data_IF_084883781041
#
_entry.id   IF_084883781041
#
_cell.length_a   1.000
_cell.length_b   1.000
_cell.length_c   1.000
_cell.angle_alpha   90.00
_cell.angle_beta   90.00
_cell.angle_gamma   90.00
#
_symmetry.space_group_name_H-M   'P 1'
#
loop_
_entity.id
_entity.type
_entity.pdbx_description
1 polymer ?
#
# COMPACT_ATOMS: atom_id res chain seq x y z
N UNK A 1 -16.93 1.11 -11.02
CA UNK A 1 -15.43 1.65 -11.75
C UNK A 1 -14.62 1.38 -10.34
N UNK A 2 -13.36 0.60 -10.85
CA UNK A 2 -12.13 0.24 -9.79
C UNK A 2 -11.99 1.32 -9.07
N UNK A 3 -11.99 1.09 -7.46
CA UNK A 3 -11.55 2.19 -6.52
C UNK A 3 -9.88 1.97 -6.30
N UNK A 4 -9.06 3.00 -5.92
CA UNK A 4 -7.86 2.71 -5.47
C UNK A 4 -7.42 3.06 -3.89
N UNK A 5 -6.80 2.39 -3.10
CA UNK A 5 -6.99 2.07 -1.62
C UNK A 5 -5.91 1.94 -0.89
N UNK A 6 -4.67 3.01 -0.75
CA UNK A 6 -3.68 2.65 0.13
C UNK A 6 -3.93 2.02 1.59
N UNK A 7 -3.42 1.14 1.35
CA UNK A 7 -3.37 0.00 2.76
C UNK A 7 -2.17 -0.31 3.54
N UNK A 8 -1.83 0.51 4.44
CA UNK A 8 -1.11 0.52 5.48
C UNK A 8 -0.69 0.50 6.52
N UNK A 9 -0.26 -0.75 7.50
CA UNK A 9 0.11 -0.25 8.65
C UNK A 9 0.87 0.47 9.19
N UNK A 10 0.52 1.57 10.32
CA UNK A 10 1.75 2.31 10.53
C UNK A 10 1.73 2.77 12.32
N UNK A 11 2.55 3.33 12.76
CA UNK A 11 2.82 3.45 14.25
C UNK A 11 1.83 4.99 14.62
N UNK A 12 1.28 5.27 16.06
CA UNK A 12 0.98 6.37 16.32
C UNK A 12 1.98 7.46 15.59
N UNK A 13 3.06 7.40 15.65
CA UNK A 13 4.26 8.44 15.29
C UNK A 13 4.13 8.86 13.84
N UNK A 14 3.56 7.75 13.04
CA UNK A 14 3.83 7.99 11.26
C UNK A 14 4.46 7.15 10.76
N UNK A 15 5.05 5.96 11.51
CA UNK A 15 5.98 5.15 10.79
C UNK A 15 5.66 3.92 10.28
N UNK A 16 6.03 3.45 9.63
CA UNK A 16 5.51 2.43 8.68
C UNK A 16 6.56 1.17 8.19
N UNK A 17 8.18 1.28 8.56
CA UNK A 17 9.16 0.67 8.46
C UNK A 17 10.05 1.14 9.23
N UNK A 18 11.17 0.66 9.29
CA UNK A 18 12.55 1.14 10.49
C UNK A 18 13.26 1.66 9.50
N UNK A 19 14.71 2.76 10.30
CA UNK A 19 15.46 3.43 9.57
C UNK A 19 16.22 2.72 8.49
N UNK A 20 16.40 1.49 8.16
CA UNK A 20 16.89 1.37 6.93
C UNK A 20 15.98 0.65 5.82
N UNK A 21 14.65 1.03 6.18
CA UNK A 21 13.40 0.28 5.31
C UNK A 21 13.33 -1.09 5.04
N UNK A 22 13.87 -1.92 6.28
CA UNK A 22 13.60 -3.34 6.44
C UNK A 22 12.31 -3.69 7.00
N UNK A 23 11.39 -3.96 6.13
CA UNK A 23 9.88 -4.33 6.31
C UNK A 23 9.76 -5.52 7.25
N UNK A 24 10.84 -6.20 7.91
CA UNK A 24 10.95 -7.53 8.49
C UNK A 24 11.49 -6.85 9.83
N UNK A 25 11.76 -7.45 11.06
CA UNK A 25 12.50 -7.64 12.03
C UNK A 25 11.30 -6.88 12.96
N UNK A 26 12.29 -6.94 14.15
CA UNK A 26 10.76 -6.16 15.22
C UNK A 26 9.66 -5.51 15.18
N UNK A 27 10.11 -4.30 14.58
CA UNK A 27 9.44 -2.98 14.12
C UNK A 27 8.21 -3.60 13.05
N UNK A 28 9.11 -4.62 11.77
CA UNK A 28 8.22 -4.55 11.08
C UNK A 28 7.04 -6.02 11.53
N UNK A 29 7.51 -6.55 12.44
CA UNK A 29 6.68 -7.46 12.76
C UNK A 29 5.76 -7.10 14.00
N UNK A 30 6.01 -6.25 14.53
CA UNK A 30 5.14 -5.39 15.71
C UNK A 30 3.77 -4.60 14.73
N UNK A 31 4.14 -3.21 13.39
CA UNK A 31 3.07 -3.23 12.83
C UNK A 31 2.08 -3.92 12.42
N UNK A 32 2.76 -5.21 12.01
CA UNK A 32 1.63 -6.44 11.05
C UNK A 32 1.17 -7.93 12.58
N UNK A 33 1.38 -7.50 13.30
CA UNK A 33 1.17 -8.67 14.36
C UNK A 33 -0.51 -8.73 14.80
N UNK A 34 -1.40 -7.44 14.50
CA UNK A 34 -3.01 -7.39 14.47
C UNK A 34 -3.18 -8.34 12.99
N UNK A 35 -2.85 -8.59 11.89
CA UNK A 35 -3.04 -9.70 10.56
C UNK A 35 -3.00 -10.96 11.02
N UNK A 36 -1.71 -11.21 11.98
CA UNK A 36 -1.92 -12.60 11.88
C UNK A 36 -2.66 -12.56 13.28
N UNK A 37 -3.48 -12.20 14.17
CA UNK A 37 -4.31 -12.72 15.03
C UNK A 37 -5.31 -13.84 14.10
N UNK A 38 -5.99 -14.41 15.19
CA UNK A 38 -6.77 -15.22 14.47
C UNK A 38 -8.25 -14.85 14.69
N UNK A 39 -9.34 -14.61 13.66
CA UNK A 39 -10.43 -13.89 13.65
C UNK A 39 -10.41 -12.57 13.26
N UNK A 40 -11.54 -11.08 14.02
CA UNK A 40 -11.36 -10.39 13.42
C UNK A 40 -10.28 -9.52 13.93
N UNK A 41 -10.16 -8.58 13.13
CA UNK A 41 -10.37 -7.75 11.53
C UNK A 41 -9.62 -8.73 10.55
N UNK A 42 -8.46 -9.50 11.44
CA UNK A 42 -7.60 -10.22 10.45
C UNK A 42 -7.83 -11.22 9.01
N UNK A 43 -9.13 -11.47 9.59
CA UNK A 43 -9.42 -12.88 8.59
C UNK A 43 -10.51 -11.78 6.86
N UNK A 44 -11.07 -10.40 7.95
CA UNK A 44 -11.76 -9.31 6.77
C UNK A 44 -10.39 -8.84 5.76
N UNK A 45 -9.95 -8.64 6.52
CA UNK A 45 -8.92 -7.49 5.64
C UNK A 45 -8.09 -8.85 4.43
N UNK A 46 -8.04 -9.88 5.03
CA UNK A 46 -7.25 -10.79 3.74
C UNK A 46 -8.23 -11.58 3.29
N UNK A 47 -9.60 -11.22 3.27
CA UNK A 47 -10.30 -11.57 2.51
C UNK A 47 -10.25 -10.29 1.29
N UNK A 48 -10.69 -8.73 1.90
CA UNK A 48 -10.16 -7.65 1.16
C UNK A 48 -8.90 -7.60 0.33
N UNK A 49 -7.98 -7.98 0.98
CA UNK A 49 -6.83 -8.29 0.05
C UNK A 49 -6.92 -9.20 -1.47
N UNK A 50 -7.52 -10.39 -1.24
CA UNK A 50 -7.72 -11.74 -1.95
C UNK A 50 -8.35 -10.61 -3.34
N UNK A 51 -9.90 -10.28 -2.34
CA UNK A 51 -10.67 -9.74 -3.76
C UNK A 51 -10.01 -8.25 -4.31
N UNK A 52 -8.96 -7.84 -4.20
CA UNK A 52 -8.33 -7.23 -4.87
C UNK A 52 -8.31 -7.25 -6.41
N UNK A 53 -7.95 -6.59 -7.61
CA UNK A 53 -7.82 -6.84 -9.07
C UNK A 53 -6.45 -6.58 -9.28
N UNK A 54 -6.22 -5.76 -8.91
CA UNK A 54 -4.88 -5.38 -9.07
C UNK A 54 -4.08 -5.01 -7.85
N UNK A 55 -2.34 -5.15 -8.10
CA UNK A 55 -1.89 -4.14 -7.19
C UNK A 55 -0.62 -3.13 -7.44
N UNK A 56 -0.80 -1.57 -6.97
CA UNK A 56 0.61 -0.92 -7.25
C UNK A 56 1.07 -0.22 -5.83
N UNK A 57 2.69 -0.99 -6.17
CA UNK A 57 3.69 -0.98 -5.02
C UNK A 57 4.53 0.11 -5.85
N UNK A 58 4.94 0.46 -4.70
CA UNK A 58 6.50 1.73 -5.00
C UNK A 58 7.87 0.58 -5.62
N UNK A 59 8.67 0.79 -6.44
CA UNK A 59 9.84 0.48 -6.90
C UNK A 59 10.38 -0.45 -5.54
N UNK A 60 10.46 -0.05 -4.25
CA UNK A 60 11.38 -0.24 -3.35
C UNK A 60 10.53 -1.28 -2.61
N UNK A 61 9.40 -1.28 -2.54
CA UNK A 61 8.27 -1.94 -2.05
C UNK A 61 8.49 -3.43 -2.86
N UNK A 62 8.38 -3.09 -3.89
CA UNK A 62 8.44 -4.04 -4.98
C UNK A 62 9.58 -5.03 -4.85
N UNK A 63 10.84 -4.36 -5.15
CA UNK A 63 12.09 -5.25 -5.08
C UNK A 63 12.38 -5.40 -3.69
N UNK A 64 11.84 -4.74 -2.31
CA UNK A 64 12.44 -5.16 -1.16
C UNK A 64 11.26 -6.90 -1.16
N UNK A 65 10.36 -7.19 -1.50
CA UNK A 65 9.65 -8.37 -1.38
C UNK A 65 9.72 -9.16 -2.27
N UNK A 66 10.52 -9.11 -3.26
CA UNK A 66 11.17 -10.26 -4.70
C UNK A 66 9.86 -10.16 -5.55
N UNK A 67 8.97 -8.96 -5.56
CA UNK A 67 8.02 -8.48 -5.89
C UNK A 67 6.76 -9.79 -6.05
N UNK A 68 6.82 -10.27 -4.80
CA UNK A 68 6.25 -11.52 -4.29
C UNK A 68 6.25 -13.04 -5.23
N UNK A 69 8.02 -12.60 -5.51
CA UNK A 69 8.17 -13.84 -6.63
C UNK A 69 7.25 -13.58 -8.20
N UNK A 70 7.26 -12.70 -8.31
CA UNK A 70 6.03 -12.58 -9.56
C UNK A 70 4.78 -12.46 -9.04
N UNK A 71 4.03 -13.06 -8.52
CA UNK A 71 2.93 -13.47 -8.40
C UNK A 71 1.96 -13.25 -6.67
N UNK A 72 0.90 -12.16 -6.59
CA UNK A 72 0.48 -11.72 -5.53
C UNK A 72 -0.90 -12.13 -5.65
N UNK A 73 -1.35 -13.37 -5.30
CA UNK A 73 -2.37 -14.36 -5.45
C UNK A 73 -2.78 -14.09 -7.08
N UNK A 74 -2.44 -14.45 -8.08
CA UNK A 74 -2.45 -13.79 -9.68
C UNK A 74 -2.91 -12.61 -9.64
N UNK A 75 -2.45 -11.81 -9.27
CA UNK A 75 -2.89 -10.20 -9.31
C UNK A 75 -1.73 -9.26 -10.39
N UNK A 76 -1.91 -8.82 -11.16
CA UNK A 76 -0.94 -7.65 -12.18
C UNK A 76 -0.74 -6.95 -10.70
N UNK A 77 0.96 -6.92 -10.99
CA UNK A 77 1.28 -5.89 -10.18
C UNK A 77 1.95 -4.37 -10.33
N UNK A 78 1.54 -3.39 -10.80
CA UNK A 78 2.18 -2.39 -11.54
C UNK A 78 3.19 -1.57 -10.29
N UNK A 79 4.40 -1.20 -10.75
CA UNK A 79 5.58 -0.33 -10.28
C UNK A 79 5.74 0.42 -10.92
N UNK A 80 5.65 2.33 -10.49
CA UNK A 80 5.89 3.24 -10.99
C UNK A 80 8.03 3.11 -11.10
N UNK A 81 8.05 3.67 -12.15
CA UNK A 81 10.00 3.76 -12.47
C UNK A 81 10.21 4.18 -13.56
N UNK A 82 11.09 5.52 -13.62
CA UNK A 82 11.76 5.69 -15.07
C UNK A 82 13.08 5.17 -14.65
N UNK A 83 13.32 3.92 -14.34
CA UNK A 83 14.22 3.23 -14.30
C UNK A 83 13.87 1.94 -14.76
N UNK A 84 14.69 0.96 -15.77
CA UNK A 84 14.39 -0.34 -16.27
C UNK A 84 14.35 -1.68 -14.85
N UNK A 85 13.05 -2.10 -14.90
CA UNK A 85 13.12 -3.71 -14.25
C UNK A 85 14.68 -4.13 -13.87
N UNK A 86 14.69 -4.83 -12.88
CA UNK A 86 16.33 -6.00 -12.76
C UNK A 86 16.05 -7.16 -13.19
N UNK A 87 16.78 -7.96 -13.91
CA UNK A 87 16.28 -9.01 -14.39
C UNK A 87 15.34 -10.34 -14.19
N UNK A 88 14.89 -10.63 -12.73
CA UNK A 88 14.02 -11.20 -12.55
C UNK A 88 12.54 -10.44 -12.83
N UNK A 89 12.10 -9.53 -12.74
CA UNK A 89 11.45 -8.07 -12.96
C UNK A 89 10.95 -8.61 -14.47
N UNK A 90 12.38 -8.64 -14.91
CA UNK A 90 12.38 -8.29 -16.68
C UNK A 90 11.91 -9.59 -17.31
N UNK A 91 12.42 -10.72 -16.79
CA UNK A 91 12.02 -12.01 -17.49
C UNK A 91 11.33 -13.13 -16.74
N UNK A 92 11.52 -13.01 -15.51
CA UNK A 92 10.77 -13.79 -14.92
C UNK A 92 9.01 -13.90 -14.34
N UNK A 93 8.69 -12.52 -13.89
CA UNK A 93 7.54 -12.12 -13.74
C UNK A 93 6.75 -11.49 -14.16
N UNK A 94 5.73 -12.25 -15.40
CA UNK A 94 5.14 -11.99 -16.27
C UNK A 94 3.88 -11.16 -15.29
N UNK A 95 3.38 -11.36 -14.48
CA UNK A 95 2.36 -10.66 -13.82
C UNK A 95 3.03 -8.61 -13.43
N UNK A 96 3.97 -8.18 -13.51
CA UNK A 96 4.97 -7.25 -12.88
C UNK A 96 5.06 -6.25 -14.06
N UNK A 97 4.34 -5.08 -13.86
CA UNK A 97 4.01 -4.56 -14.99
C UNK A 97 4.99 -2.76 -14.51
N UNK A 98 6.40 -2.48 -15.21
CA UNK A 98 7.02 -1.60 -14.43
C UNK A 98 6.50 -0.36 -15.94
N UNK A 99 5.74 0.89 -15.16
CA UNK A 99 5.16 1.98 -15.62
C UNK A 99 6.46 3.02 -15.64
N UNK A 100 6.44 3.56 -17.08
CA UNK A 100 7.52 4.52 -16.85
C UNK A 100 7.21 5.99 -16.82
N UNK A 101 5.75 6.47 -17.16
CA UNK A 101 5.16 7.25 -17.42
C UNK A 101 4.54 8.34 -16.53
N UNK A 102 5.03 7.38 -15.24
CA UNK A 102 4.37 8.27 -13.39
C UNK A 102 3.45 7.72 -13.33
N UNK A 103 3.27 8.27 -11.78
CA UNK A 103 1.59 7.79 -11.26
C UNK A 103 0.86 7.58 -11.81
N UNK A 104 0.46 9.16 -12.42
CA UNK A 104 -1.72 8.85 -13.07
C UNK A 104 -1.54 7.90 -14.05
N UNK A 105 -0.31 7.70 -14.72
CA UNK A 105 -0.79 6.45 -16.04
C UNK A 105 -0.40 5.16 -15.20
N UNK A 106 0.47 4.74 -14.22
CA UNK A 106 0.45 3.41 -13.36
C UNK A 106 -0.91 3.63 -12.79
N UNK A 107 -1.69 4.18 -12.38
CA UNK A 107 -2.94 4.03 -11.70
C UNK A 107 -3.88 3.96 -12.60
N UNK A 108 -3.78 4.31 -13.47
CA UNK A 108 -5.17 4.35 -14.66
C UNK A 108 -5.35 2.69 -15.47
N UNK A 109 -3.75 2.13 -15.40
CA UNK A 109 -3.25 0.90 -16.25
C UNK A 109 -4.00 0.21 -15.14
N UNK A 110 -3.41 0.27 -13.19
CA UNK A 110 -3.89 -0.76 -12.75
C UNK A 110 -5.69 -1.00 -12.69
N UNK A 111 -6.07 0.48 -12.61
CA UNK A 111 -7.82 0.46 -12.53
C UNK A 111 -8.14 -0.45 -13.53
N UNK A 112 -7.71 -0.47 -15.06
CA UNK A 112 -8.49 -1.41 -16.21
C UNK A 112 -8.00 -2.06 -15.91
N UNK A 113 -6.35 -3.04 -15.37
CA UNK A 113 -6.25 -4.46 -14.72
C UNK A 113 -7.38 -4.71 -14.36
N UNK A 114 -7.71 -4.46 -13.31
CA UNK A 114 -8.58 -4.25 -12.29
C UNK A 114 -10.13 -4.73 -12.47
N UNK A 115 -10.54 -4.95 -13.17
CA UNK A 115 -12.00 -5.54 -13.75
C UNK A 115 -12.85 -5.14 -12.98
N UNK A 116 -12.88 -3.62 -12.61
CA UNK A 116 -13.96 -3.35 -11.71
C UNK A 116 -13.96 -3.45 -10.01
N UNK A 117 -12.98 -3.91 -9.59
CA UNK A 117 -12.18 -4.60 -8.26
C UNK A 117 -11.55 -3.82 -8.30
N UNK A 118 -11.42 -3.43 -6.89
CA UNK A 118 -10.40 -2.52 -6.17
C UNK A 118 -8.94 -2.61 -6.56
N UNK A 119 -8.06 -1.84 -6.36
CA UNK A 119 -6.87 -1.80 -7.18
C UNK A 119 -5.98 -1.46 -5.19
N UNK A 120 -4.80 -2.13 -5.20
CA UNK A 120 -4.46 -2.37 -3.93
C UNK A 120 -2.88 -1.32 -3.94
N UNK A 121 -2.94 -0.20 -3.13
CA UNK A 121 -1.76 0.72 -3.41
C UNK A 121 -1.15 0.54 -2.07
N UNK A 122 0.19 0.47 -2.07
CA UNK A 122 1.54 -0.01 -1.15
C UNK A 122 2.38 0.66 -1.12
N UNK A 123 2.97 1.22 -0.53
CA UNK A 123 4.13 2.29 0.10
C UNK A 123 4.00 3.49 0.44
N UNK A 124 4.66 4.21 0.90
CA UNK A 124 4.39 5.76 0.74
C UNK A 124 4.76 6.68 -0.13
N UNK A 125 6.01 6.73 -1.11
CA UNK A 125 6.07 7.13 -2.32
C UNK A 125 4.87 7.10 -2.94
N UNK A 126 4.44 5.58 -2.88
CA UNK A 126 3.07 5.32 -4.16
C UNK A 126 1.92 6.29 -3.68
N UNK A 127 1.18 6.37 -2.29
CA UNK A 127 0.72 7.11 -1.76
C UNK A 127 0.45 8.48 -1.74
N UNK A 128 1.96 9.17 -0.99
CA UNK A 128 1.90 10.09 -1.19
C UNK A 128 2.02 10.70 -3.05
N UNK A 129 2.51 10.37 -4.33
CA UNK A 129 2.04 10.78 -5.09
C UNK A 129 0.65 10.63 -6.15
N UNK A 130 0.37 9.39 -5.18
CA UNK A 130 -1.42 9.34 -6.19
C UNK A 130 -1.87 10.59 -5.15
N UNK A 131 -1.83 10.55 -4.04
CA UNK A 131 -2.54 11.88 -3.59
C UNK A 131 -2.46 13.20 -4.00
N UNK A 132 -1.17 13.71 -4.31
CA UNK A 132 -0.74 14.77 -5.10
C UNK A 132 -1.10 14.87 -6.23
N UNK A 133 -1.18 13.65 -6.71
CA UNK A 133 -1.85 13.96 -8.66
C UNK A 133 -3.37 13.85 -8.60
N UNK A 134 -3.94 13.91 -7.11
CA UNK A 134 -5.76 13.72 -7.18
C UNK A 134 -6.21 12.10 -7.62
N UNK A 135 -5.46 10.95 -7.55
CA UNK A 135 -5.82 10.01 -8.41
C UNK A 135 -6.00 8.45 -7.34
N UNK A 136 -5.83 8.63 -6.45
CA UNK A 136 -5.61 7.76 -4.84
C UNK A 136 -7.66 8.14 -4.15
N UNK A 137 -8.00 7.18 -4.44
CA UNK A 137 -9.36 7.49 -4.03
C UNK A 137 -9.82 7.02 -2.36
N UNK A 138 -9.24 6.02 -1.98
CA UNK A 138 -9.11 6.31 -0.40
C UNK A 138 -7.65 5.47 0.27
N UNK A 139 -7.67 5.50 1.72
CA UNK A 139 -6.66 5.60 2.82
C UNK A 139 -7.22 5.07 4.28
N UNK A 140 -6.53 3.15 3.93
CA UNK A 140 -7.01 2.40 4.56
C UNK A 140 -5.53 2.54 5.60
N UNK A 141 -5.72 2.86 6.86
CA UNK A 141 -4.72 3.12 7.66
C UNK A 141 -5.05 1.96 8.84
N UNK A 142 -4.18 1.26 9.28
CA UNK A 142 -3.60 0.25 10.77
C UNK A 142 -3.01 0.66 11.74
N UNK A 143 -3.48 1.49 12.35
CA UNK A 143 -3.09 2.24 13.43
C UNK A 143 -2.59 1.43 14.56
N UNK A 144 -1.65 1.16 14.62
CA UNK A 144 -0.78 0.12 15.70
C UNK A 144 -0.43 1.25 16.89
N UNK A 145 -0.80 0.90 18.40
CA UNK A 145 -0.38 1.84 19.55
C UNK A 145 1.09 1.73 20.06
N UNK A 146 1.50 2.34 18.89
CA UNK A 146 3.41 1.86 19.12
C UNK A 146 3.98 3.66 18.85
N UNK A 147 4.74 3.83 19.75
CA UNK A 147 5.51 5.01 19.08
C UNK A 147 6.97 4.54 18.85
N UNK A 148 7.14 4.76 17.74
CA UNK A 148 9.05 4.09 17.19
C UNK A 148 9.90 4.83 17.55
N UNK A 149 10.02 5.85 17.46
CA UNK A 149 10.48 7.80 17.23
C UNK A 149 11.67 7.52 15.96
N UNK A 150 11.88 6.69 15.18
CA UNK A 150 12.04 6.69 14.23
C UNK A 150 12.00 5.79 13.02
N UNK A 151 12.63 5.74 11.85
CA UNK A 151 12.07 5.23 10.40
C UNK A 151 11.54 6.08 9.14
N UNK A 152 10.95 5.29 8.55
CA UNK A 152 10.05 5.75 7.08
C UNK A 152 8.78 6.07 8.03
N UNK A 153 8.58 7.69 7.75
CA UNK A 153 7.28 7.84 7.64
C UNK A 153 6.40 7.36 6.24
N UNK A 154 4.91 7.42 6.73
CA UNK A 154 4.11 7.48 6.05
C UNK A 154 3.77 8.56 4.85
N UNK A 155 3.39 9.67 6.02
CA UNK A 155 3.14 10.85 5.29
C UNK A 155 4.25 12.42 6.30
N UNK A 156 5.15 12.69 5.40
CA UNK A 156 6.09 13.25 5.95
C UNK A 156 5.72 15.16 5.77
N UNK A 157 6.68 15.98 4.94
CA UNK A 157 5.93 17.23 4.36
C UNK A 157 5.36 16.91 3.11
N UNK A 158 3.91 17.21 2.84
CA UNK A 158 2.96 17.01 1.66
C UNK A 158 2.73 18.32 1.16
N UNK A 159 2.84 18.87 -0.22
CA UNK A 159 2.86 19.76 -1.00
C UNK A 159 1.32 21.06 -0.65
N UNK A 160 0.80 20.17 -0.29
CA UNK A 160 -0.63 21.04 0.15
C UNK A 160 -1.36 19.90 1.30
N UNK A 161 -2.73 20.55 1.62
CA UNK A 161 -3.80 20.03 2.32
C UNK A 161 -4.46 19.38 1.58
N UNK A 162 -4.66 17.49 2.26
CA UNK A 162 -5.79 17.18 2.05
C UNK A 162 -6.43 16.59 2.60
N UNK A 163 -8.21 16.77 2.40
CA UNK A 163 -8.93 16.92 3.11
C UNK A 163 -9.24 15.42 3.07
N UNK A 164 -9.92 14.59 4.40
CA UNK A 164 -10.33 13.29 4.31
C UNK A 164 -11.46 13.35 5.15
N UNK A 165 -12.35 12.70 4.55
CA UNK A 165 -13.72 12.13 5.17
C UNK A 165 -13.51 10.38 5.54
N UNK A 166 -14.06 10.36 7.25
CA UNK A 166 -13.48 9.07 7.81
C UNK A 166 -15.14 7.93 6.98
N UNK A 167 -14.54 7.01 6.02
CA UNK A 167 -15.72 6.04 5.95
C UNK A 167 -15.86 4.56 6.94
N UNK A 168 -15.39 4.61 7.90
CA UNK A 168 -15.09 3.02 8.25
C UNK A 168 -13.88 3.40 9.25
N UNK A 169 -14.45 3.03 10.78
CA UNK A 169 -13.36 3.10 12.13
C UNK A 169 -13.72 1.68 13.12
N UNK A 170 -13.00 0.65 12.59
CA UNK A 170 -12.86 -0.72 13.02
C UNK A 170 -11.49 -0.43 14.14
N UNK A 171 -11.66 -0.63 15.85
CA UNK A 171 -11.59 -0.56 17.03
C UNK A 171 -11.16 -2.28 17.14
N UNK A 172 -9.77 -2.33 17.74
CA UNK A 172 -9.43 -3.66 18.41
C UNK A 172 -8.64 -3.66 19.12
N UNK A 173 -8.46 -4.32 20.15
CA UNK A 173 -6.95 -4.62 20.96
C UNK A 173 -5.65 -4.20 20.99
N UNK A 174 -5.11 -4.37 19.14
CA UNK A 174 -4.27 -4.44 19.10
C UNK A 174 -4.16 -3.62 17.85
N UNK A 175 -4.81 -2.84 17.16
CA UNK A 175 -4.93 -1.54 16.25
C UNK A 175 -6.24 -1.01 16.00
N UNK A 176 -6.28 0.23 15.78
CA UNK A 176 -7.52 1.06 15.14
C UNK A 176 -7.06 1.39 13.94
N UNK A 177 -8.41 0.74 13.38
CA UNK A 177 -8.31 0.19 11.65
C UNK A 177 -9.57 1.62 11.15
N UNK A 178 -8.57 2.54 10.27
CA UNK A 178 -9.64 3.26 9.69
C UNK A 178 -9.21 3.61 8.07
N UNK A 179 -10.51 3.34 7.56
CA UNK A 179 -10.58 3.73 6.33
C UNK A 179 -10.90 5.59 6.09
N UNK A 180 -10.74 6.04 5.36
CA UNK A 180 -10.46 7.36 4.61
C UNK A 180 -10.79 7.25 3.03
N UNK A 181 -11.76 8.61 2.93
CA UNK A 181 -12.16 8.78 1.57
C UNK A 181 -11.45 10.46 1.73
N UNK A 182 -10.51 10.02 -0.01
CA UNK A 182 -9.68 11.49 0.03
C UNK A 182 -10.84 12.28 -0.86
N UNK A 183 -10.95 13.93 -0.37
CA UNK A 183 -11.61 14.81 -1.17
C UNK A 183 -10.88 14.94 -2.29
N UNK A 184 -11.56 15.63 -3.18
CA UNK A 184 -11.23 15.83 -4.47
C UNK A 184 -11.66 17.58 -4.18
#
# INVERSE_FOLDING_TARGET
MSISVLDMSVSLDGYIADPDDFLGGDDGERLHRWADAKGEPGERFAEEWRAAGAVVAGRRTAELMDHWGGDHNGLPIFVPSHRPPGPAARWNYPLVTYVTDGIESTMAQAKAAAGGRDVQVRGAYTGQRAIEAGVLDEVQIHLVPVLLGRGRRLFDILPAEVELEIVRVIDTPKATHIRYRVRR
#
